data_IF_941520229329
#
_entry.id   IF_941520229329
#
_cell.length_a   1.000
_cell.length_b   1.000
_cell.length_c   1.000
_cell.angle_alpha   90.00
_cell.angle_beta   90.00
_cell.angle_gamma   90.00
#
_symmetry.space_group_name_H-M   'P 1'
#
loop_
_entity.id
_entity.type
_entity.pdbx_description
1 polymer ?
#
# COMPACT_ATOMS: atom_id res chain seq x y z
N UNK A 1 5.07 14.67 1.58
CA UNK A 1 6.63 13.93 1.23
C UNK A 1 6.76 13.87 -0.20
N UNK A 2 8.05 14.26 -0.04
CA UNK A 2 8.61 14.09 -1.29
C UNK A 2 8.70 12.54 -1.70
N UNK A 3 8.30 12.34 -3.57
CA UNK A 3 8.88 10.61 -4.10
C UNK A 3 9.94 10.43 -3.25
N UNK A 4 10.94 10.56 -3.62
CA UNK A 4 12.10 10.51 -2.89
C UNK A 4 12.12 9.91 -1.23
N UNK A 5 11.67 10.90 -0.45
CA UNK A 5 11.03 10.16 1.04
C UNK A 5 10.86 8.84 0.80
N UNK A 6 9.57 8.80 -0.33
CA UNK A 6 8.34 7.41 0.18
C UNK A 6 9.79 6.30 -0.12
N UNK A 7 10.00 6.33 -1.15
CA UNK A 7 11.06 5.56 -1.65
C UNK A 7 12.09 5.16 -0.82
N UNK A 8 12.26 6.28 0.06
CA UNK A 8 13.54 5.80 0.65
C UNK A 8 12.45 5.39 2.39
N UNK A 9 11.60 5.59 2.96
CA UNK A 9 11.15 4.89 3.67
C UNK A 9 11.02 3.76 3.50
N UNK A 10 9.94 3.58 2.67
CA UNK A 10 10.31 1.82 1.58
C UNK A 10 11.31 1.23 2.40
N UNK A 11 12.08 1.55 1.39
CA UNK A 11 13.12 0.55 1.90
C UNK A 11 14.03 0.65 2.82
N UNK A 12 14.51 1.57 2.94
CA UNK A 12 14.46 1.97 5.50
C UNK A 12 14.13 0.49 5.87
N UNK A 13 12.70 0.84 5.86
CA UNK A 13 11.58 -0.30 6.25
C UNK A 13 12.07 -1.81 6.54
N UNK A 14 12.60 -1.92 4.84
CA UNK A 14 12.89 -3.12 4.21
C UNK A 14 14.05 -4.20 4.92
N UNK A 15 14.77 -2.60 5.19
CA UNK A 15 16.68 -2.95 5.68
C UNK A 15 16.30 -3.04 7.49
N UNK A 16 15.62 -2.23 8.00
CA UNK A 16 15.44 -2.26 8.88
C UNK A 16 15.14 -3.35 10.17
N UNK A 17 14.08 -3.96 9.57
CA UNK A 17 13.59 -4.98 9.81
C UNK A 17 13.74 -6.36 8.99
N UNK A 18 14.49 -6.12 7.78
CA UNK A 18 14.91 -7.17 6.97
C UNK A 18 13.34 -8.10 6.77
N UNK A 19 12.86 -7.48 6.08
CA UNK A 19 11.36 -8.43 5.93
C UNK A 19 10.62 -6.82 4.65
N UNK A 20 10.05 -7.60 3.50
CA UNK A 20 9.69 -7.16 2.44
C UNK A 20 8.03 -7.22 2.44
N UNK A 21 7.46 -8.06 3.84
CA UNK A 21 6.54 -8.65 4.29
C UNK A 21 5.82 -7.22 4.91
N UNK A 22 4.61 -7.02 3.77
CA UNK A 22 3.34 -5.74 4.87
C UNK A 22 2.83 -5.90 5.89
N UNK A 23 2.61 -7.24 5.99
CA UNK A 23 1.65 -8.06 7.20
C UNK A 23 2.58 -7.59 8.59
N UNK A 24 4.27 -8.55 8.42
CA UNK A 24 5.26 -8.32 9.31
C UNK A 24 5.24 -6.53 9.60
N UNK A 25 5.50 -5.81 9.25
CA UNK A 25 5.66 -4.38 8.91
C UNK A 25 4.64 -3.44 9.55
N UNK A 26 2.95 -3.77 8.81
CA UNK A 26 2.04 -3.28 9.90
C UNK A 26 1.81 -3.68 11.35
N UNK A 27 2.71 -4.85 11.98
CA UNK A 27 2.21 -5.07 12.73
C UNK A 27 3.49 -4.60 13.91
N UNK A 28 4.62 -3.83 13.65
CA UNK A 28 5.33 -3.04 13.68
C UNK A 28 5.23 -1.94 14.20
N UNK A 29 4.22 -1.13 13.48
CA UNK A 29 3.50 -0.20 13.93
C UNK A 29 1.89 -0.03 14.28
N UNK A 30 1.99 -1.36 15.06
CA UNK A 30 0.85 -1.36 15.78
C UNK A 30 -0.66 -1.31 14.64
N UNK A 31 -0.97 -1.22 13.70
CA UNK A 31 -1.43 -1.74 12.34
C UNK A 31 -2.06 -3.39 12.63
N UNK A 32 -3.40 -3.29 12.88
CA UNK A 32 -3.99 -4.73 12.80
C UNK A 32 -4.48 -4.93 11.04
N UNK A 33 -4.02 -5.80 10.93
CA UNK A 33 -4.64 -7.03 9.25
C UNK A 33 -5.14 -7.91 9.89
N UNK A 34 -6.70 -7.43 9.16
CA UNK A 34 -7.83 -8.68 8.90
C UNK A 34 -8.01 -9.21 7.59
N UNK A 35 -7.53 -10.58 6.86
CA UNK A 35 -8.00 -11.00 6.06
C UNK A 35 -9.22 -11.79 5.94
N UNK A 36 -10.29 -11.09 5.12
CA UNK A 36 -11.37 -12.18 5.42
C UNK A 36 -12.14 -12.40 3.76
N UNK A 37 -12.24 -13.71 3.95
CA UNK A 37 -13.05 -13.89 2.54
C UNK A 37 -14.96 -13.27 2.51
N UNK A 38 -15.54 -12.98 3.33
CA UNK A 38 -16.94 -12.25 3.65
C UNK A 38 -16.89 -11.65 2.54
N UNK A 39 -16.09 -10.22 1.80
CA UNK A 39 -15.80 -9.14 1.21
C UNK A 39 -16.25 -9.48 -0.52
N UNK A 40 -17.11 -8.48 -1.14
CA UNK A 40 -17.13 -9.01 -2.16
C UNK A 40 -16.32 -8.82 -3.13
N UNK A 41 -16.12 -9.72 -4.23
CA UNK A 41 -14.73 -9.99 -5.21
C UNK A 41 -14.49 -8.47 -5.86
N UNK A 42 -14.80 -7.46 -6.11
CA UNK A 42 -14.59 -6.51 -6.45
C UNK A 42 -14.24 -5.30 -5.55
N UNK A 43 -13.99 -5.56 -3.91
CA UNK A 43 -13.77 -5.03 -2.75
C UNK A 43 -12.65 -5.73 -2.21
N UNK A 44 -11.31 -5.28 -3.24
CA UNK A 44 -10.16 -5.55 -2.75
C UNK A 44 -9.64 -5.44 -1.02
N UNK A 45 -8.96 -4.27 -0.71
CA UNK A 45 -8.88 -3.89 0.61
C UNK A 45 -9.14 -2.69 0.79
N UNK A 46 -9.45 -2.81 2.22
CA UNK A 46 -9.53 -0.67 2.89
C UNK A 46 -8.95 -0.58 3.72
N UNK A 47 -8.46 0.52 4.63
CA UNK A 47 -8.38 0.56 5.82
C UNK A 47 -9.25 1.61 6.40
N UNK A 48 -9.14 1.34 7.98
CA UNK A 48 -10.60 1.85 8.73
C UNK A 48 -9.41 2.59 10.06
N UNK A 49 -10.10 3.77 9.92
CA UNK A 49 -9.41 4.59 11.16
C UNK A 49 -10.16 5.20 12.23
N UNK A 50 -9.88 4.88 13.06
CA UNK A 50 -11.06 5.53 14.76
C UNK A 50 -9.69 6.33 15.53
N UNK A 51 -9.93 7.39 15.77
CA UNK A 51 -8.90 7.83 17.06
C UNK A 51 -8.83 7.48 17.72
N UNK A 52 -9.58 6.33 18.39
CA UNK A 52 -9.29 6.23 19.91
C UNK A 52 -9.00 4.22 19.78
N UNK A 53 -8.59 3.77 18.53
CA UNK A 53 -8.44 2.46 18.21
C UNK A 53 -7.20 2.20 17.33
N UNK A 54 -6.20 1.40 17.49
CA UNK A 54 -5.54 0.83 15.82
C UNK A 54 -6.01 1.22 14.75
N UNK A 55 -5.71 1.62 13.85
CA UNK A 55 -5.61 1.29 12.57
C UNK A 55 -5.74 -0.21 11.97
N UNK A 56 -6.83 -0.08 11.36
CA UNK A 56 -7.22 -1.94 10.83
C UNK A 56 -7.01 -1.50 9.29
N UNK A 57 -6.53 -2.51 8.65
CA UNK A 57 -6.22 -2.91 6.73
C UNK A 57 -6.57 -4.09 6.94
N UNK A 58 -7.70 -4.17 6.09
CA UNK A 58 -9.14 -5.19 6.11
C UNK A 58 -8.44 -5.88 4.45
N UNK A 59 -8.07 -7.15 3.75
CA UNK A 59 -7.37 -7.46 3.11
C UNK A 59 -8.79 -8.68 2.40
N UNK A 60 -8.97 -8.52 1.41
CA UNK A 60 -9.93 -9.92 0.88
C UNK A 60 -9.43 -10.83 0.46
N UNK A 61 -9.49 -11.73 1.49
CA UNK A 61 -8.81 -13.61 1.24
C UNK A 61 -9.38 -13.93 -0.04
N UNK A 62 -9.98 -13.72 -0.60
CA UNK A 62 -10.82 -14.51 -2.17
C UNK A 62 -9.40 -14.19 -3.08
N UNK A 63 -8.17 -13.04 -3.00
CA UNK A 63 -6.84 -13.12 -3.52
C UNK A 63 -5.89 -13.92 -3.75
N UNK A 64 -5.13 -14.32 -4.23
CA UNK A 64 -4.15 -15.02 -3.63
C UNK A 64 -3.06 -14.30 -3.38
N UNK A 65 -2.29 -15.81 -2.05
CA UNK A 65 -1.31 -14.70 -1.03
C UNK A 65 -0.43 -13.54 -1.77
N UNK A 66 0.12 -13.82 -2.78
CA UNK A 66 1.16 -12.89 -3.66
C UNK A 66 -0.11 -11.53 -3.90
N UNK A 67 -1.23 -11.71 -3.94
CA UNK A 67 -2.06 -10.42 -4.49
C UNK A 67 -2.57 -9.69 -2.95
N UNK A 68 -2.53 -10.25 -2.00
CA UNK A 68 -2.68 -10.22 -1.14
C UNK A 68 -1.41 -9.44 -0.24
N UNK A 69 -0.46 -9.81 -0.56
CA UNK A 69 1.08 -8.63 -0.18
C UNK A 69 0.97 -7.19 -1.07
N UNK A 70 0.56 -7.46 -2.54
CA UNK A 70 0.35 -6.36 -2.97
C UNK A 70 -0.65 -5.44 -2.14
N UNK A 71 -1.64 -5.97 -2.02
CA UNK A 71 -2.91 -5.30 -1.35
C UNK A 71 -2.49 -4.36 0.26
N UNK A 72 -2.26 -5.05 0.26
CA UNK A 72 -1.67 -4.72 1.75
C UNK A 72 -0.63 -3.52 1.85
N UNK A 73 0.64 -3.82 1.11
CA UNK A 73 1.61 -2.83 0.62
C UNK A 73 0.98 -1.59 0.59
N UNK A 74 0.08 -0.78 -0.47
CA UNK A 74 -0.68 -0.38 -0.85
C UNK A 74 -0.91 0.29 0.45
N UNK A 75 -2.05 -0.13 1.14
CA UNK A 75 -3.11 0.22 2.33
C UNK A 75 -1.94 0.41 3.56
N UNK A 76 -1.08 -0.26 3.80
CA UNK A 76 0.53 0.35 4.66
C UNK A 76 0.49 1.64 4.08
N UNK A 77 1.01 1.79 2.62
CA UNK A 77 1.37 2.91 2.57
C UNK A 77 0.43 4.48 2.64
N UNK A 78 -1.12 3.76 2.78
CA UNK A 78 -1.92 5.13 3.16
C UNK A 78 -1.62 4.67 4.23
N UNK A 79 -1.81 3.92 5.09
CA UNK A 79 -1.72 4.00 6.90
C UNK A 79 -0.74 4.76 7.20
N UNK A 80 0.69 4.71 6.83
CA UNK A 80 2.12 5.79 7.50
C UNK A 80 1.95 6.83 7.06
N UNK A 81 1.52 6.84 5.25
CA UNK A 81 1.96 8.58 5.04
C UNK A 81 0.79 9.67 5.05
N UNK A 82 -0.82 8.55 5.16
CA UNK A 82 -1.72 9.78 4.82
C UNK A 82 -2.93 9.35 6.35
N UNK A 83 -2.00 9.04 7.45
CA UNK A 83 -2.53 9.12 8.42
C UNK A 83 -3.35 9.99 9.46
N UNK A 84 -3.65 11.58 8.75
CA UNK A 84 -4.22 12.54 9.59
C UNK A 84 -5.63 12.90 8.19
N UNK A 85 -4.93 12.67 6.98
CA UNK A 85 -5.44 13.48 6.29
C UNK A 85 -6.51 12.99 5.06
N UNK A 86 -6.75 11.62 5.14
CA UNK A 86 -7.96 10.71 4.29
C UNK A 86 -9.18 11.27 4.94
N UNK A 87 -9.84 11.90 6.00
CA UNK A 87 -10.86 12.84 6.12
C UNK A 87 -11.09 13.73 5.59
N UNK A 88 -10.14 14.37 5.81
CA UNK A 88 -9.78 15.64 4.61
C UNK A 88 -9.92 15.58 3.44
N UNK A 89 -9.50 14.74 2.82
CA UNK A 89 -8.86 14.88 1.41
C UNK A 89 -10.63 14.75 0.43
N UNK A 90 -11.68 14.02 1.52
CA UNK A 90 -12.74 13.84 0.37
C UNK A 90 -13.42 15.48 0.20
N UNK A 91 -12.68 16.31 0.76
CA UNK A 91 -13.16 17.71 0.45
C UNK A 91 -12.98 18.41 0.03
N UNK A 92 -11.81 17.91 -0.70
CA UNK A 92 -10.67 19.28 -1.46
C UNK A 92 -10.43 19.38 -2.51
N UNK A 93 -9.99 18.08 -3.16
CA UNK A 93 -10.19 18.15 -5.10
C UNK A 93 -9.13 16.84 -5.28
N UNK A 94 -9.65 16.61 -6.16
CA UNK A 94 -8.88 15.23 -7.44
C UNK A 94 -7.85 14.95 -7.85
N UNK A 95 -6.84 16.23 -7.36
CA UNK A 95 -5.60 15.96 -7.49
C UNK A 95 -4.72 15.60 -6.07
N UNK A 96 -5.46 16.01 -4.95
CA UNK A 96 -5.25 15.61 -3.92
C UNK A 96 -5.51 14.14 -3.61
N UNK A 97 -6.82 13.95 -4.20
CA UNK A 97 -6.88 12.18 -3.91
C UNK A 97 -5.54 11.30 -4.87
N UNK A 98 -5.40 11.79 -6.12
CA UNK A 98 -4.81 11.52 -7.24
C UNK A 98 -2.85 11.28 -6.57
N UNK A 99 -2.62 12.11 -5.73
CA UNK A 99 -1.23 12.07 -5.48
C UNK A 99 -1.24 11.31 -3.70
N UNK A 100 -2.49 11.38 -3.36
CA UNK A 100 -2.20 10.10 -2.23
C UNK A 100 -2.24 9.10 -2.78
N UNK A 101 -2.88 8.29 -3.91
CA UNK A 101 -3.22 7.15 -4.63
C UNK A 101 -1.57 6.76 -5.15
N UNK A 102 -1.18 8.24 -5.85
CA UNK A 102 0.44 8.02 -6.00
C UNK A 102 1.62 7.55 -5.05
N UNK A 103 1.32 7.88 -4.18
CA UNK A 103 2.34 7.75 -2.96
C UNK A 103 1.78 6.67 -2.48
N UNK A 104 0.98 6.03 -1.97
CA UNK A 104 0.59 4.65 -1.59
C UNK A 104 1.33 3.73 -2.40
N UNK A 105 0.70 3.78 -4.17
CA UNK A 105 2.25 2.79 -5.27
C UNK A 105 3.16 2.77 -5.34
N UNK A 106 3.48 3.94 -4.71
CA UNK A 106 5.01 4.48 -4.72
C UNK A 106 5.69 3.69 -3.77
N UNK A 107 5.21 3.63 -2.30
CA UNK A 107 5.58 3.04 -1.32
C UNK A 107 5.32 1.49 -1.38
N UNK A 108 4.56 1.16 -1.89
CA UNK A 108 4.08 -0.42 -2.33
C UNK A 108 5.11 -1.37 -3.31
N UNK A 109 5.18 -0.20 -4.44
CA UNK A 109 5.99 -0.93 -5.05
C UNK A 109 7.65 -0.96 -4.87
N UNK A 110 8.19 0.40 -4.20
CA UNK A 110 9.61 0.46 -3.35
C UNK A 110 9.30 -0.66 -2.76
N UNK A 111 8.59 -1.06 -1.83
CA UNK A 111 9.16 -1.81 -0.53
C UNK A 111 9.38 -3.04 -0.99
N UNK A 112 7.77 -3.56 -2.07
CA UNK A 112 7.73 -5.27 -2.87
C UNK A 112 9.10 -5.39 -3.78
N UNK A 113 9.54 -4.71 -4.72
CA UNK A 113 10.67 -5.27 -5.33
C UNK A 113 11.73 -4.29 -5.85
N UNK A 114 12.57 -5.19 -6.33
CA UNK A 114 13.81 -4.23 -6.73
C UNK A 114 13.57 -3.37 -7.69
N UNK A 115 14.52 -2.19 -8.02
CA UNK A 115 14.47 -1.23 -8.65
C UNK A 115 15.34 -1.67 -10.25
N UNK A 116 15.87 -2.84 -10.11
CA UNK A 116 16.66 -3.86 -10.97
C UNK A 116 15.74 -4.51 -11.77
N UNK A 117 14.59 -4.96 -11.15
CA UNK A 117 13.68 -5.34 -11.97
C UNK A 117 13.23 -5.23 -13.13
N UNK A 118 13.21 -3.60 -12.80
CA UNK A 118 12.31 -2.90 -14.52
C UNK A 118 13.44 -1.82 -15.06
N UNK A 119 13.04 -1.84 -16.15
CA UNK A 119 14.17 -1.07 -17.12
C UNK A 119 14.11 0.69 -17.18
N UNK A 120 13.32 1.11 -15.93
CA UNK A 120 13.52 2.41 -15.61
C UNK A 120 13.84 2.56 -14.58
N UNK A 121 13.94 3.54 -13.78
CA UNK A 121 13.61 3.94 -11.99
C UNK A 121 12.78 4.34 -11.43
N UNK A 122 11.97 3.61 -10.65
CA UNK A 122 10.63 3.72 -9.99
C UNK A 122 10.47 5.28 -10.10
N UNK A 123 11.00 6.23 -9.34
CA UNK A 123 10.91 7.57 -9.32
C UNK A 123 10.52 8.20 -10.64
N UNK A 124 10.37 7.57 -11.84
CA UNK A 124 10.54 7.90 -12.73
C UNK A 124 8.89 7.44 -13.58
N UNK A 125 8.18 6.71 -12.54
CA UNK A 125 7.25 6.24 -13.09
C UNK A 125 6.10 6.34 -13.27
N UNK A 126 5.26 6.70 -13.76
CA UNK A 126 4.11 7.60 -13.75
C UNK A 126 3.09 6.58 -12.69
N UNK A 127 1.78 6.92 -12.06
CA UNK A 127 0.64 6.56 -11.11
C UNK A 127 0.65 5.48 -12.14
N UNK A 128 0.43 5.86 -13.42
CA UNK A 128 -0.65 4.53 -14.14
C UNK A 128 0.42 3.09 -13.85
N UNK A 129 1.90 3.68 -14.46
CA UNK A 129 2.50 2.30 -14.44
C UNK A 129 3.06 1.90 -13.01
N UNK A 130 2.82 2.58 -12.12
CA UNK A 130 3.34 1.83 -10.74
C UNK A 130 1.38 0.91 -10.16
N UNK A 131 0.51 1.41 -11.08
CA UNK A 131 -0.48 0.60 -10.32
C UNK A 131 -0.48 -0.28 -11.27
N UNK A 132 0.05 -0.40 -12.59
CA UNK A 132 0.28 -1.33 -13.47
C UNK A 132 0.92 -2.46 -13.13
N UNK A 133 2.33 -2.14 -12.09
CA UNK A 133 2.94 -3.17 -11.60
C UNK A 133 2.57 -3.69 -10.25
N UNK A 134 1.64 -3.37 -9.50
CA UNK A 134 1.30 -4.23 -8.24
C UNK A 134 -0.27 -5.00 -8.83
N UNK A 135 -1.08 -3.88 -9.58
CA UNK A 135 -2.22 -4.79 -10.30
C UNK A 135 -1.98 -6.30 -11.35
N UNK A 136 -0.65 -6.22 -12.03
CA UNK A 136 -0.35 -7.49 -12.54
C UNK A 136 -0.06 -8.41 -11.95
N UNK A 137 0.30 -8.01 -10.43
CA UNK A 137 0.45 -8.78 -9.73
C UNK A 137 -0.95 -9.42 -8.75
N UNK A 138 -2.11 -8.97 -9.09
CA UNK A 138 -3.30 -9.20 -8.40
C UNK A 138 -4.33 -10.02 -8.90
N UNK A 139 -4.12 -11.82 -8.33
CA UNK A 139 -5.88 -12.36 -9.11
C UNK A 139 -6.12 -13.10 -8.17
N UNK A 140 -7.10 -13.47 -8.47
CA UNK A 140 -8.47 -14.11 -7.51
C UNK A 140 -8.25 -15.51 -7.39
N UNK A 141 -8.10 -16.07 -6.09
CA UNK A 141 -7.95 -17.60 -6.01
C UNK A 141 -9.23 -17.94 -6.33
N UNK A 142 -8.68 -19.48 -7.29
CA UNK A 142 -10.04 -19.96 -7.93
C UNK A 142 -9.71 -21.49 -7.20
#
# INVERSE_FOLDING_TARGET
MKAKDIKKLAEDLRENYNTRNPFELAEKYGIRVVVSKMLPIDRKAYTIRSDNYPTIIIINGRYEHRSQLALCAHELGHALLHSDDINNFAVTSKNAFKNVEYEANLFAVSLLFNESDFNMKVLNMSNYLLKQVLDYNIEVEE
#
